data_IF_359528453490
#
_entry.id   IF_359528453490
#
_cell.length_a   1.000
_cell.length_b   1.000
_cell.length_c   1.000
_cell.angle_alpha   90.00
_cell.angle_beta   90.00
_cell.angle_gamma   90.00
#
_symmetry.space_group_name_H-M   'P 1'
#
loop_
_entity.id
_entity.type
_entity.pdbx_description
1 polymer ?
#
# COMPACT_ATOMS: atom_id res chain seq x y z
N UNK A 1 -6.89 43.01 -5.32
CA UNK A 1 -7.44 41.88 -4.53
C UNK A 1 -9.17 41.12 -5.36
N UNK A 2 -9.07 41.62 -7.38
CA UNK A 2 -9.48 40.53 -7.77
C UNK A 2 -9.11 38.98 -7.97
N UNK A 3 -7.93 38.87 -8.44
CA UNK A 3 -7.21 37.81 -8.00
C UNK A 3 -7.77 36.39 -7.12
N UNK A 4 -7.85 37.02 -5.66
CA UNK A 4 -8.30 35.83 -4.87
C UNK A 4 -9.64 35.51 -5.09
N UNK A 5 -10.49 36.25 -5.15
CA UNK A 5 -12.19 35.88 -5.78
C UNK A 5 -12.26 34.86 -6.69
N UNK A 6 -11.28 35.40 -7.84
CA UNK A 6 -11.71 34.33 -9.03
C UNK A 6 -10.86 33.09 -8.73
N UNK A 7 -9.68 32.99 -8.18
CA UNK A 7 -9.69 31.85 -7.40
C UNK A 7 -10.22 31.04 -6.95
N UNK A 8 -10.91 31.67 -5.89
CA UNK A 8 -12.07 30.98 -5.02
C UNK A 8 -13.17 30.04 -5.80
N UNK A 9 -13.88 31.24 -6.74
CA UNK A 9 -14.76 30.71 -7.66
C UNK A 9 -14.37 29.84 -8.14
N UNK A 10 -13.14 29.69 -8.93
CA UNK A 10 -13.15 28.19 -9.61
C UNK A 10 -12.40 27.00 -9.14
N UNK A 11 -12.15 26.98 -7.37
CA UNK A 11 -11.89 26.32 -7.12
C UNK A 11 -13.38 25.67 -6.51
N UNK A 12 -14.20 26.27 -6.04
CA UNK A 12 -15.48 25.81 -5.55
C UNK A 12 -16.15 25.54 -6.93
N UNK A 13 -15.76 25.49 -8.00
CA UNK A 13 -16.73 24.74 -8.93
C UNK A 13 -16.16 23.78 -9.25
N UNK A 14 -14.58 23.50 -9.46
CA UNK A 14 -14.22 22.05 -9.73
C UNK A 14 -14.54 21.20 -8.26
N UNK A 15 -14.48 21.90 -7.07
CA UNK A 15 -14.86 20.63 -6.18
C UNK A 15 -16.50 20.08 -6.56
N UNK A 16 -17.14 21.36 -6.63
CA UNK A 16 -18.88 20.59 -6.69
C UNK A 16 -18.96 19.80 -8.12
N UNK A 17 -18.14 19.33 -8.86
CA UNK A 17 -18.22 18.76 -10.22
C UNK A 17 -17.97 16.76 -9.71
N UNK A 18 -17.06 17.23 -8.86
CA UNK A 18 -16.44 15.98 -7.66
C UNK A 18 -17.57 15.59 -7.18
N UNK A 19 -17.66 16.56 -6.36
CA UNK A 19 -19.10 16.28 -5.33
C UNK A 19 -20.13 15.64 -6.04
N UNK A 20 -20.45 15.72 -7.16
CA UNK A 20 -21.42 15.01 -7.79
C UNK A 20 -21.16 13.29 -8.00
N UNK A 21 -19.86 12.99 -7.97
CA UNK A 21 -19.92 11.32 -8.07
C UNK A 21 -20.44 10.66 -7.30
N UNK A 22 -21.04 9.74 -7.47
CA UNK A 22 -21.94 8.56 -7.11
C UNK A 22 -21.61 7.63 -5.99
N UNK A 23 -21.71 6.51 -5.65
CA UNK A 23 -20.82 5.64 -4.63
C UNK A 23 -20.72 4.55 -5.33
N UNK A 24 -19.41 3.99 -5.40
CA UNK A 24 -19.13 2.57 -5.59
C UNK A 24 -19.36 1.59 -4.82
N UNK A 25 -20.11 0.38 -5.37
CA UNK A 25 -20.25 -0.35 -4.72
C UNK A 25 -18.61 -1.58 -4.80
N UNK A 26 -18.13 -1.90 -3.59
CA UNK A 26 -16.75 -2.69 -3.90
C UNK A 26 -17.16 -4.29 -3.17
N UNK A 27 -16.79 -5.41 -4.49
CA UNK A 27 -16.80 -6.33 -4.50
C UNK A 27 -15.99 -7.30 -4.64
N UNK A 28 -15.78 -8.81 -4.62
CA UNK A 28 -14.81 -9.99 -5.17
C UNK A 28 -15.59 -10.87 -5.93
N UNK A 29 -14.76 -11.12 -7.07
CA UNK A 29 -15.46 -12.43 -7.60
C UNK A 29 -14.10 -13.50 -8.06
N UNK A 30 -14.13 -14.63 -7.13
CA UNK A 30 -14.11 -15.77 -7.68
C UNK A 30 -14.13 -16.79 -8.93
N UNK A 31 -13.04 -16.51 -10.24
CA UNK A 31 -13.22 -17.20 -10.94
C UNK A 31 -12.64 -18.73 -10.69
N UNK A 32 -13.85 -19.57 -10.61
CA UNK A 32 -12.80 -21.34 -10.31
C UNK A 32 -13.15 -21.64 -8.65
N UNK A 33 -13.58 -20.81 -8.10
CA UNK A 33 -13.96 -21.18 -6.76
C UNK A 33 -15.11 -21.79 -5.90
N UNK A 34 -15.92 -22.39 -7.24
CA UNK A 34 -16.86 -23.11 -7.11
C UNK A 34 -16.53 -24.68 -6.53
N UNK A 35 -17.26 -25.07 -5.32
CA UNK A 35 -16.59 -26.80 -4.54
C UNK A 35 -17.53 -27.49 -5.16
N UNK A 36 -16.92 -28.38 -5.61
CA UNK A 36 -17.55 -30.28 -6.00
C UNK A 36 -18.85 -30.31 -6.24
N UNK A 37 -18.40 -30.70 -7.46
CA UNK A 37 -19.54 -31.70 -8.44
C UNK A 37 -19.94 -30.51 -9.65
N UNK A 38 -19.44 -30.38 -10.66
CA UNK A 38 -19.95 -30.16 -12.37
C UNK A 38 -20.83 -29.07 -12.03
N UNK A 39 -19.57 -27.57 -12.33
CA UNK A 39 -19.67 -26.83 -12.93
C UNK A 39 -18.96 -25.43 -12.38
N UNK A 40 -18.02 -25.32 -13.29
CA UNK A 40 -16.60 -24.27 -12.81
C UNK A 40 -17.29 -22.97 -12.67
N UNK A 41 -18.16 -22.38 -11.93
CA UNK A 41 -19.12 -20.94 -11.58
C UNK A 41 -18.09 -20.16 -10.57
N UNK A 42 -18.47 -19.09 -11.23
CA UNK A 42 -17.80 -18.13 -10.30
C UNK A 42 -18.39 -17.25 -9.27
N UNK A 43 -17.81 -17.16 -8.21
CA UNK A 43 -18.06 -16.64 -7.00
C UNK A 43 -18.29 -15.60 -6.29
N UNK A 44 -19.31 -14.70 -6.04
CA UNK A 44 -18.89 -12.96 -5.91
C UNK A 44 -19.50 -12.75 -4.78
N UNK A 45 -18.85 -12.16 -4.09
CA UNK A 45 -19.04 -11.49 -2.37
C UNK A 45 -18.91 -10.31 -2.77
N UNK A 46 -19.72 -9.21 -1.46
CA UNK A 46 -19.26 -7.89 -1.02
C UNK A 46 -17.77 -7.86 -0.32
N UNK A 47 -17.10 -6.58 -1.16
CA UNK A 47 -15.99 -6.61 -0.27
C UNK A 47 -16.23 -6.29 1.31
N UNK A 48 -15.07 -6.52 2.00
CA UNK A 48 -15.06 -6.34 3.64
C UNK A 48 -15.53 -5.22 4.33
N UNK A 49 -16.69 -6.08 4.87
CA UNK A 49 -17.77 -4.76 5.37
C UNK A 49 -18.46 -3.76 4.57
N UNK A 50 -19.13 -4.81 3.42
CA UNK A 50 -19.66 -3.56 2.35
C UNK A 50 -20.98 -4.36 1.91
N UNK A 51 -22.18 -4.01 2.10
CA UNK A 51 -23.33 -4.43 1.71
C UNK A 51 -23.18 -5.85 0.29
N UNK A 52 -24.52 -6.49 0.07
CA UNK A 52 -24.25 -7.12 -1.04
C UNK A 52 -24.65 -6.49 -2.21
N UNK A 53 -24.40 -6.70 -3.70
CA UNK A 53 -24.07 -6.38 -4.63
C UNK A 53 -25.31 -6.32 -5.19
N UNK A 54 -25.72 -4.68 -5.44
CA UNK A 54 -27.03 -4.43 -6.15
C UNK A 54 -26.81 -4.00 -7.77
N UNK A 55 -27.89 -3.07 -8.49
CA UNK A 55 -27.49 -2.18 -9.57
C UNK A 55 -26.53 -0.96 -8.99
N UNK A 56 -25.89 -1.07 -10.17
CA UNK A 56 -25.02 0.46 -10.30
C UNK A 56 -23.53 0.25 -10.59
N UNK A 57 -23.16 0.93 -10.46
CA UNK A 57 -21.15 1.20 -10.59
C UNK A 57 -20.77 0.20 -9.29
N UNK A 58 -19.65 -0.80 -9.97
CA UNK A 58 -19.41 -1.85 -8.96
C UNK A 58 -17.70 -1.83 -8.95
N UNK A 59 -16.53 -1.70 -8.01
CA UNK A 59 -15.61 -2.20 -8.19
C UNK A 59 -15.35 -3.35 -7.66
N UNK A 60 -14.72 -4.40 -8.81
CA UNK A 60 -14.44 -5.59 -8.31
C UNK A 60 -13.02 -5.87 -8.06
N UNK A 61 -12.60 -6.34 -7.28
CA UNK A 61 -11.26 -7.27 -6.78
C UNK A 61 -11.88 -8.56 -7.77
N UNK A 62 -10.68 -9.16 -8.64
CA UNK A 62 -11.37 -10.64 -9.36
C UNK A 62 -10.27 -11.26 -8.83
N UNK A 63 -10.08 -12.95 -8.10
CA UNK A 63 -9.30 -13.72 -7.53
C UNK A 63 -9.62 -15.16 -8.93
N UNK A 64 -8.77 -16.03 -8.98
CA UNK A 64 -8.76 -17.08 -9.45
C UNK A 64 -7.92 -17.99 -8.44
N UNK A 65 -9.06 -18.83 -8.01
CA UNK A 65 -8.64 -20.01 -7.10
C UNK A 65 -7.99 -19.29 -5.42
N UNK A 66 -8.70 -17.99 -5.37
CA UNK A 66 -8.86 -16.99 -4.04
C UNK A 66 -7.65 -16.42 -4.24
N UNK A 67 -6.72 -16.38 -5.08
CA UNK A 67 -5.72 -15.54 -5.18
C UNK A 67 -5.94 -14.30 -6.45
N UNK A 68 -5.46 -12.84 -6.27
CA UNK A 68 -6.17 -11.54 -6.33
C UNK A 68 -5.07 -11.71 -8.01
N UNK A 69 -5.83 -11.50 -9.04
CA UNK A 69 -5.47 -11.10 -10.12
C UNK A 69 -5.73 -10.09 -11.00
N UNK A 70 -6.55 -9.17 -10.52
CA UNK A 70 -6.77 -8.37 -11.38
C UNK A 70 -7.95 -7.34 -10.75
N UNK A 71 -8.54 -5.91 -10.98
CA UNK A 71 -9.79 -5.20 -10.88
C UNK A 71 -10.46 -5.05 -12.17
N UNK A 72 -11.57 -4.93 -11.99
CA UNK A 72 -12.31 -4.15 -12.74
C UNK A 72 -13.40 -3.32 -12.40
N UNK A 73 -13.80 -2.45 -13.08
CA UNK A 73 -15.01 -1.50 -12.87
C UNK A 73 -16.19 -1.79 -13.70
N UNK A 74 -17.58 -2.39 -13.18
CA UNK A 74 -18.16 -2.73 -13.31
C UNK A 74 -20.05 -2.01 -13.79
N UNK A 75 -20.28 -1.69 -14.82
CA UNK A 75 -22.23 -1.07 -14.59
C UNK A 75 -23.19 -2.09 -14.43
N UNK A 76 -23.43 -2.41 -13.27
CA UNK A 76 -24.85 -3.76 -12.95
C UNK A 76 -26.15 -2.79 -13.63
N UNK A 77 -26.87 -3.19 -14.74
CA UNK A 77 -28.02 -2.57 -14.86
C UNK A 77 -29.25 -2.80 -13.69
N UNK A 78 -30.08 -2.18 -13.67
CA UNK A 78 -31.36 -2.62 -13.26
C UNK A 78 -31.85 -3.90 -13.32
N UNK A 79 -31.94 -4.94 -12.16
CA UNK A 79 -32.68 -5.69 -12.25
C UNK A 79 -31.68 -7.18 -13.38
N UNK A 80 -30.89 -6.37 -13.38
CA UNK A 80 -29.49 -8.03 -13.90
C UNK A 80 -28.80 -8.71 -12.39
N UNK A 81 -29.11 -10.08 -13.08
CA UNK A 81 -27.89 -10.65 -12.02
C UNK A 81 -26.22 -10.20 -11.86
N UNK A 82 -26.19 -9.55 -10.75
CA UNK A 82 -24.34 -9.10 -10.69
C UNK A 82 -23.60 -9.63 -11.14
N UNK A 83 -23.74 -11.34 -10.33
CA UNK A 83 -22.54 -12.50 -10.29
C UNK A 83 -22.59 -12.38 -12.06
N UNK A 84 -23.71 -12.61 -13.38
CA UNK A 84 -23.70 -13.21 -14.57
C UNK A 84 -22.49 -11.91 -15.29
N UNK A 85 -23.20 -10.38 -14.99
CA UNK A 85 -22.90 -9.18 -15.48
C UNK A 85 -21.39 -9.13 -15.18
N UNK A 86 -20.73 -9.23 -13.86
CA UNK A 86 -19.38 -9.19 -13.89
C UNK A 86 -18.76 -9.93 -14.31
N UNK A 87 -19.20 -11.84 -13.65
CA UNK A 87 -18.41 -12.69 -15.04
C UNK A 87 -17.82 -12.60 -15.80
N UNK A 88 -19.03 -12.09 -16.79
CA UNK A 88 -18.87 -11.92 -18.20
C UNK A 88 -17.42 -10.65 -18.84
N UNK A 89 -17.82 -9.47 -17.62
CA UNK A 89 -16.63 -8.51 -18.09
C UNK A 89 -15.20 -9.15 -16.97
N UNK A 90 -15.36 -9.55 -16.33
CA UNK A 90 -13.91 -9.97 -15.67
C UNK A 90 -13.13 -11.01 -16.71
N UNK A 91 -13.94 -11.89 -17.36
CA UNK A 91 -13.08 -12.94 -18.49
C UNK A 91 -12.18 -11.90 -19.64
N UNK A 92 -12.40 -11.10 -19.62
CA UNK A 92 -11.44 -10.12 -20.65
C UNK A 92 -10.01 -9.74 -19.91
N UNK A 93 -10.16 -10.02 -18.53
CA UNK A 93 -8.74 -10.01 -17.77
C UNK A 93 -7.60 -10.54 -18.21
N UNK A 94 -6.59 -9.78 -18.84
CA UNK A 94 -4.78 -10.70 -19.01
C UNK A 94 -4.51 -11.35 -18.18
N UNK A 95 -4.55 -12.61 -17.86
CA UNK A 95 -3.68 -14.17 -17.12
C UNK A 95 -4.81 -15.07 -17.67
N UNK A 96 -5.30 -14.74 -18.63
CA UNK A 96 -6.37 -15.95 -19.13
C UNK A 96 -5.51 -17.44 -19.80
N UNK A 97 -5.04 -18.22 -19.59
CA UNK A 97 -4.16 -19.61 -19.57
C UNK A 97 -3.79 -20.65 -18.64
N UNK A 98 -4.19 -21.97 -18.88
CA UNK A 98 -3.32 -23.13 -18.12
C UNK A 98 -2.31 -22.92 -17.70
N UNK A 99 -1.51 -22.85 -16.83
CA UNK A 99 0.39 -22.80 -17.33
C UNK A 99 0.71 -24.01 -18.25
N UNK A 100 1.51 -23.27 -18.91
CA UNK A 100 2.26 -23.64 -19.80
C UNK A 100 2.29 -23.63 -21.34
N UNK A 101 2.74 -22.05 -22.02
CA UNK A 101 3.37 -22.33 -23.33
C UNK A 101 4.29 -20.86 -23.48
N UNK A 102 5.81 -21.28 -23.88
CA UNK A 102 6.34 -20.15 -24.32
C UNK A 102 5.81 -19.18 -25.64
N UNK A 103 6.56 -18.62 -25.47
CA UNK A 103 5.89 -17.43 -26.29
C UNK A 103 6.39 -17.40 -27.69
N UNK A 104 5.29 -17.50 -28.53
CA UNK A 104 5.20 -17.68 -30.08
C UNK A 104 6.96 -16.77 -30.65
N UNK A 105 8.15 -17.34 -31.34
CA UNK A 105 8.97 -16.25 -32.10
C UNK A 105 8.27 -15.77 -33.09
N UNK A 106 8.05 -14.98 -33.47
CA UNK A 106 8.44 -14.43 -34.86
C UNK A 106 8.95 -14.55 -35.73
N UNK A 107 8.53 -14.88 -37.08
CA UNK A 107 8.66 -15.95 -38.35
C UNK A 107 9.95 -15.19 -38.88
N UNK A 108 11.66 -15.62 -38.77
CA UNK A 108 12.99 -15.07 -39.38
C UNK A 108 13.95 -15.50 -38.83
N UNK A 109 14.12 -16.82 -38.54
CA UNK A 109 15.85 -17.17 -38.61
C UNK A 109 15.22 -19.03 -39.34
N UNK A 110 16.36 -19.20 -39.49
CA UNK A 110 16.91 -21.13 -39.96
C UNK A 110 17.11 -21.93 -38.81
N UNK A 111 16.37 -22.89 -38.80
CA UNK A 111 16.64 -23.59 -37.75
C UNK A 111 18.33 -24.43 -37.71
N UNK A 112 19.13 -24.11 -37.30
CA UNK A 112 20.24 -24.77 -36.94
C UNK A 112 19.93 -26.04 -35.85
N UNK A 113 19.71 -26.99 -36.25
CA UNK A 113 19.19 -28.85 -35.47
C UNK A 113 20.67 -29.02 -34.59
N UNK A 114 20.33 -28.52 -33.01
CA UNK A 114 21.02 -29.21 -31.66
C UNK A 114 20.39 -30.29 -31.51
N UNK A 115 21.42 -31.13 -30.44
CA UNK A 115 20.04 -32.47 -29.98
C UNK A 115 19.37 -32.21 -28.65
N UNK A 116 18.68 -32.85 -28.47
CA UNK A 116 17.51 -32.47 -27.63
C UNK A 116 18.18 -33.72 -26.57
N UNK A 117 18.31 -33.09 -25.19
CA UNK A 117 18.90 -33.34 -23.72
C UNK A 117 17.73 -34.27 -23.19
N UNK A 118 18.01 -35.83 -22.90
CA UNK A 118 17.24 -36.79 -22.17
C UNK A 118 16.68 -35.99 -21.11
N UNK A 119 15.75 -36.93 -21.09
CA UNK A 119 14.83 -36.30 -19.31
C UNK A 119 15.25 -36.79 -18.21
N UNK A 120 15.45 -35.99 -17.42
CA UNK A 120 16.29 -36.42 -16.11
C UNK A 120 14.87 -36.43 -15.38
N UNK A 121 15.00 -37.61 -14.36
CA UNK A 121 14.08 -38.39 -13.62
C UNK A 121 13.50 -36.86 -12.25
N UNK A 122 12.37 -37.59 -11.76
CA UNK A 122 11.60 -36.24 -10.91
C UNK A 122 12.04 -37.01 -9.66
N UNK A 123 13.13 -36.64 -8.71
CA UNK A 123 13.28 -36.47 -7.47
C UNK A 123 13.92 -35.06 -7.10
N UNK A 124 13.52 -34.18 -6.68
CA UNK A 124 14.31 -33.70 -5.15
C UNK A 124 13.45 -32.99 -4.80
N UNK A 125 12.56 -33.76 -3.46
CA UNK A 125 11.47 -32.89 -2.49
C UNK A 125 12.32 -32.28 -1.85
N UNK A 126 12.78 -31.08 -2.32
CA UNK A 126 13.52 -29.70 -1.63
C UNK A 126 12.67 -29.67 -0.37
N UNK A 127 13.15 -29.45 1.16
CA UNK A 127 11.46 -29.39 2.28
C UNK A 127 11.36 -27.93 2.15
N UNK A 128 10.10 -27.51 1.79
CA UNK A 128 9.32 -26.23 1.75
C UNK A 128 9.67 -25.39 2.98
N UNK A 129 10.32 -24.41 2.51
CA UNK A 129 10.33 -23.38 3.93
C UNK A 129 10.01 -23.10 4.66
N UNK A 130 10.40 -23.36 5.90
CA UNK A 130 9.30 -23.24 6.89
C UNK A 130 8.95 -21.61 7.13
N UNK A 131 7.46 -21.18 7.12
CA UNK A 131 7.56 -20.02 6.95
C UNK A 131 8.23 -19.09 8.65
N UNK A 132 8.64 -18.30 7.85
CA UNK A 132 9.11 -17.30 9.18
C UNK A 132 8.10 -16.64 10.41
N UNK A 133 8.52 -16.73 11.62
CA UNK A 133 7.72 -16.44 13.00
C UNK A 133 7.55 -15.15 12.47
N UNK A 134 6.28 -14.33 12.56
CA UNK A 134 6.37 -13.23 12.16
C UNK A 134 5.48 -12.29 13.78
N UNK A 135 6.09 -11.00 13.81
CA UNK A 135 4.67 -9.93 14.65
C UNK A 135 4.71 -9.34 13.75
N UNK A 136 3.32 -8.83 13.94
CA UNK A 136 2.58 -7.65 13.33
C UNK A 136 1.88 -6.54 14.59
N UNK A 137 2.86 -5.17 13.54
CA UNK A 137 2.07 -4.14 14.43
C UNK A 137 1.31 -3.31 13.32
N UNK A 138 0.69 -3.10 15.10
CA UNK A 138 -0.90 -1.64 14.52
C UNK A 138 -0.17 -0.73 15.46
N UNK A 139 -0.18 0.35 14.81
CA UNK A 139 -0.29 1.73 15.63
C UNK A 139 -1.51 2.63 14.99
N UNK A 140 -2.48 2.97 16.60
CA UNK A 140 -3.15 3.19 16.68
C UNK A 140 -3.58 4.20 17.32
N UNK A 141 -4.67 5.26 17.16
CA UNK A 141 -4.91 6.60 18.20
C UNK A 141 -6.37 6.92 17.87
N UNK A 142 -7.20 6.40 19.09
CA UNK A 142 -8.38 7.01 19.19
C UNK A 142 -9.85 6.46 18.33
N UNK A 143 -8.95 5.55 17.78
CA UNK A 143 -10.11 4.79 16.45
C UNK A 143 -10.56 3.28 17.08
N UNK A 144 -10.76 3.11 18.55
CA UNK A 144 -11.17 1.78 18.49
C UNK A 144 -12.14 0.79 17.88
N UNK A 145 -13.13 1.52 16.83
CA UNK A 145 -14.20 0.51 15.94
C UNK A 145 -13.16 -0.10 15.06
N UNK A 146 -12.37 0.89 14.49
CA UNK A 146 -11.21 0.59 13.05
C UNK A 146 -10.52 -0.27 13.55
N UNK A 147 -9.89 -0.14 14.93
CA UNK A 147 -8.89 -1.01 15.05
C UNK A 147 -9.32 -2.84 15.69
N UNK A 148 -10.62 -2.55 16.04
CA UNK A 148 -11.22 -3.63 16.41
C UNK A 148 -11.45 -4.56 14.81
N UNK A 149 -11.91 -3.99 13.81
CA UNK A 149 -11.91 -4.52 12.53
C UNK A 149 -10.64 -5.26 12.06
N UNK A 150 -9.86 -4.13 11.59
CA UNK A 150 -8.43 -4.96 11.76
C UNK A 150 -7.56 -5.99 12.53
N UNK A 151 -7.54 -6.03 13.86
CA UNK A 151 -7.61 -6.89 14.96
C UNK A 151 -8.32 -8.25 14.36
N UNK A 152 -9.64 -8.29 14.43
CA UNK A 152 -10.55 -9.70 13.72
C UNK A 152 -9.93 -10.04 12.74
N UNK A 153 -9.57 -8.83 11.38
CA UNK A 153 -8.74 -9.25 10.37
C UNK A 153 -7.74 -10.58 10.48
N UNK A 154 -6.67 -9.88 11.24
CA UNK A 154 -5.19 -9.93 11.64
C UNK A 154 -5.42 -11.67 12.26
N UNK A 155 -6.14 -11.74 13.26
CA UNK A 155 -6.47 -12.75 14.18
C UNK A 155 -7.27 -14.08 13.62
N UNK A 156 -7.16 -13.61 11.80
CA UNK A 156 -8.03 -15.01 10.96
C UNK A 156 -6.92 -15.24 9.77
N UNK A 157 -5.91 -14.75 9.96
CA UNK A 157 -4.86 -15.16 9.38
C UNK A 157 -4.22 -16.54 9.44
N UNK A 158 -3.67 -17.26 7.90
CA UNK A 158 -3.66 -18.92 8.01
C UNK A 158 -2.37 -18.72 8.15
N UNK A 159 -1.36 -17.98 8.64
CA UNK A 159 -0.11 -17.87 9.24
C UNK A 159 -0.07 -19.08 10.23
N UNK A 160 0.88 -19.73 10.41
CA UNK A 160 1.45 -20.91 12.19
C UNK A 160 1.77 -20.02 13.31
N UNK A 161 2.46 -19.15 12.82
CA UNK A 161 3.60 -18.43 13.73
C UNK A 161 3.14 -16.81 14.27
N UNK A 162 1.99 -16.31 14.12
CA UNK A 162 2.02 -14.80 14.64
C UNK A 162 1.62 -14.32 15.92
N UNK A 163 2.56 -13.37 16.06
CA UNK A 163 2.62 -12.41 17.58
C UNK A 163 1.87 -10.88 17.22
N UNK A 164 0.26 -10.70 17.71
CA UNK A 164 0.24 -9.27 17.43
C UNK A 164 0.44 -8.10 18.44
N UNK A 165 1.04 -6.76 18.01
CA UNK A 165 1.22 -6.24 18.66
C UNK A 165 0.34 -4.16 18.51
N UNK A 166 -0.46 -3.82 19.47
CA UNK A 166 -1.08 -2.82 19.54
C UNK A 166 -0.30 -1.93 19.93
N UNK A 167 0.30 -0.56 19.52
CA UNK A 167 0.67 0.42 19.99
C UNK A 167 -0.11 1.32 19.90
N UNK A 168 -0.32 2.17 21.10
CA UNK A 168 -1.88 3.11 20.95
C UNK A 168 -0.78 4.44 21.45
N UNK A 169 -0.93 5.48 20.65
CA UNK A 169 0.22 6.11 20.35
C UNK A 169 -0.58 7.07 20.95
N UNK A 170 0.00 8.15 22.12
CA UNK A 170 -0.12 9.28 22.31
C UNK A 170 -1.63 9.51 23.00
N UNK A 171 -1.84 8.48 23.58
CA UNK A 171 -3.97 8.33 23.94
C UNK A 171 -4.08 9.33 25.21
N UNK A 172 -5.33 9.77 25.04
CA UNK A 172 -5.86 10.95 25.67
C UNK A 172 -6.89 10.28 26.33
N UNK A 173 -7.64 8.89 25.69
CA UNK A 173 -8.75 8.17 26.84
C UNK A 173 -7.92 6.55 27.19
N UNK A 174 -8.69 6.05 27.52
CA UNK A 174 -8.33 4.64 28.29
C UNK A 174 -8.87 3.69 26.87
N UNK A 175 -9.81 4.00 26.04
CA UNK A 175 -10.36 3.03 25.25
C UNK A 175 -9.83 1.39 24.60
N UNK A 176 -8.69 2.45 24.02
CA UNK A 176 -7.93 1.48 23.10
C UNK A 176 -7.17 0.27 23.73
N UNK A 177 -6.94 0.60 24.86
CA UNK A 177 -6.70 -0.49 26.23
C UNK A 177 -7.64 -1.04 26.66
N UNK A 178 -8.87 -0.91 27.14
CA UNK A 178 -9.81 -1.35 27.31
C UNK A 178 -10.59 -2.61 26.25
N UNK A 179 -10.26 -1.92 25.18
CA UNK A 179 -10.73 -2.43 23.92
C UNK A 179 -9.63 -4.12 24.03
N UNK A 180 -8.61 -3.20 23.92
CA UNK A 180 -7.75 -4.65 23.46
C UNK A 180 -7.96 -5.67 24.81
N UNK A 181 -8.03 -5.07 26.19
CA UNK A 181 -7.51 -5.79 27.05
C UNK A 181 -8.90 -6.99 27.86
N UNK A 182 -9.99 -6.60 27.12
CA UNK A 182 -11.32 -6.70 27.28
C UNK A 182 -12.09 -7.77 26.08
N UNK A 183 -11.39 -7.58 24.88
CA UNK A 183 -12.17 -8.30 23.41
C UNK A 183 -11.11 -9.26 22.88
N UNK A 184 -9.84 -8.69 23.42
CA UNK A 184 -8.77 -9.48 22.76
C UNK A 184 -8.11 -10.71 23.79
N UNK A 185 -7.79 -10.11 24.89
CA UNK A 185 -6.76 -10.67 26.01
C UNK A 185 -5.53 -10.79 25.45
N UNK A 186 -4.69 -11.90 25.69
CA UNK A 186 -3.75 -12.23 25.46
C UNK A 186 -3.04 -12.51 24.31
N UNK A 187 -4.46 -12.73 23.71
CA UNK A 187 -4.34 -12.92 21.69
C UNK A 187 -3.45 -11.43 21.02
N UNK A 188 -3.39 -10.61 22.12
CA UNK A 188 -3.10 -9.35 21.21
C UNK A 188 -2.56 -8.45 22.09
N UNK A 189 -1.09 -7.69 22.24
CA UNK A 189 -0.47 -7.64 23.33
C UNK A 189 -0.31 -5.93 23.02
N UNK A 190 -1.07 -5.34 24.00
CA UNK A 190 -1.18 -3.84 24.08
C UNK A 190 0.46 -3.17 24.89
N UNK A 191 0.55 -1.88 23.89
CA UNK A 191 2.13 -1.34 24.34
C UNK A 191 1.68 0.24 24.24
N UNK A 192 1.45 0.98 25.40
CA UNK A 192 1.35 2.37 25.44
C UNK A 192 2.70 2.91 24.86
N UNK A 193 2.58 3.94 23.73
CA UNK A 193 3.93 5.33 23.71
C UNK A 193 3.06 6.32 23.49
N UNK A 194 3.71 6.81 24.67
CA UNK A 194 2.88 8.32 25.19
C UNK A 194 3.70 9.61 23.89
N UNK A 195 4.67 9.44 23.39
CA UNK A 195 5.00 10.33 22.36
C UNK A 195 4.76 10.61 21.02
N UNK A 196 3.61 11.58 20.81
CA UNK A 196 2.83 11.41 19.30
C UNK A 196 3.99 10.99 18.30
N UNK A 197 3.45 10.00 17.01
CA UNK A 197 4.37 10.28 15.95
C UNK A 197 4.28 8.68 15.64
N UNK A 198 3.55 8.08 13.86
CA UNK A 198 3.27 7.50 13.20
C UNK A 198 4.85 6.36 13.67
N UNK A 199 6.05 7.04 13.29
CA UNK A 199 7.66 6.56 13.21
C UNK A 199 7.66 6.20 14.88
N UNK A 200 7.54 6.66 15.82
CA UNK A 200 7.59 6.39 16.87
C UNK A 200 6.79 5.33 17.91
N UNK A 201 5.51 5.27 17.27
CA UNK A 201 4.84 4.03 17.60
C UNK A 201 5.03 2.93 16.49
N UNK A 202 5.89 3.00 14.97
CA UNK A 202 5.99 2.06 14.94
C UNK A 202 7.89 1.57 15.44
N UNK A 203 8.15 2.35 16.17
CA UNK A 203 9.91 1.59 16.68
C UNK A 203 9.35 1.48 18.15
N UNK A 204 8.20 1.56 18.47
CA UNK A 204 7.89 1.02 19.81
C UNK A 204 7.24 0.11 19.63
N UNK A 205 6.47 -0.47 18.54
CA UNK A 205 6.38 -2.08 18.41
C UNK A 205 7.42 -2.66 17.77
N UNK A 206 8.97 -2.19 17.25
CA UNK A 206 9.57 -2.82 16.66
C UNK A 206 10.37 -3.61 17.86
N UNK A 207 10.39 -2.08 18.99
CA UNK A 207 11.25 -2.92 20.25
C UNK A 207 10.24 -4.16 21.05
N UNK A 208 9.11 -4.40 20.72
CA UNK A 208 8.50 -5.39 21.41
C UNK A 208 7.93 -6.43 20.68
N UNK A 209 8.37 -6.51 19.25
CA UNK A 209 8.32 -7.40 18.63
C UNK A 209 9.52 -8.77 18.39
N UNK A 210 8.75 -9.94 18.53
CA UNK A 210 10.01 -11.44 18.42
C UNK A 210 10.33 -12.03 17.45
N UNK A 211 9.18 -11.70 16.10
CA UNK A 211 9.01 -12.74 15.04
C UNK A 211 10.62 -12.41 14.22
N UNK A 212 11.18 -13.37 13.83
CA UNK A 212 11.77 -12.78 12.73
C UNK A 212 11.70 -12.06 11.34
N UNK A 213 10.16 -12.02 11.21
CA UNK A 213 9.28 -10.40 10.67
C UNK A 213 8.85 -9.83 11.24
N UNK A 214 8.50 -8.95 11.15
CA UNK A 214 8.21 -7.59 11.52
C UNK A 214 6.49 -6.93 10.44
N UNK A 215 5.58 -7.34 10.54
CA UNK A 215 4.86 -6.62 9.27
C UNK A 215 3.88 -5.32 10.14
N UNK A 216 4.01 -4.55 9.40
CA UNK A 216 3.18 -3.50 9.67
C UNK A 216 2.13 -3.30 8.97
N UNK A 217 0.68 -2.93 9.36
CA UNK A 217 -0.72 -2.32 9.12
C UNK A 217 -1.11 -0.81 9.77
N UNK A 218 -2.14 -0.71 9.08
CA UNK A 218 -2.54 0.65 9.94
C UNK A 218 -4.27 0.22 10.82
N UNK A 219 -4.68 0.92 11.65
CA UNK A 219 -5.67 0.45 12.32
C UNK A 219 -6.90 0.85 11.08
N UNK A 220 -6.87 1.08 10.17
CA UNK A 220 -8.19 1.38 8.99
C UNK A 220 -8.01 0.21 7.99
N UNK A 221 -7.12 -0.46 8.41
CA UNK A 221 -7.03 -1.86 7.14
C UNK A 221 -8.22 -3.11 7.68
N UNK A 222 -8.59 -4.07 6.83
CA UNK A 222 -8.98 -5.37 6.82
C UNK A 222 -8.15 -6.07 5.96
N UNK A 223 -6.96 -7.23 6.39
CA UNK A 223 -5.98 -8.14 6.06
C UNK A 223 -7.02 -9.02 5.29
N UNK A 224 -6.82 -9.23 3.98
CA UNK A 224 -7.41 -10.85 3.03
C UNK A 224 -6.71 -11.83 4.61
N UNK A 225 -7.14 -13.26 4.22
CA UNK A 225 -6.90 -13.79 4.96
C UNK A 225 -5.48 -14.61 4.55
N UNK A 226 -4.85 -14.81 3.64
CA UNK A 226 -3.66 -15.37 3.16
C UNK A 226 -2.54 -13.98 3.14
N UNK A 227 -2.83 -12.60 4.07
CA UNK A 227 -1.86 -11.72 3.43
C UNK A 227 -0.85 -11.64 4.23
N UNK A 228 -0.54 -12.23 5.48
CA UNK A 228 0.33 -12.89 6.58
C UNK A 228 1.20 -13.73 5.58
N UNK A 229 0.50 -14.87 4.95
CA UNK A 229 1.59 -16.02 4.81
C UNK A 229 1.93 -15.61 3.55
N UNK A 230 1.27 -14.48 2.40
CA UNK A 230 2.02 -14.35 0.82
C UNK A 230 2.83 -12.95 1.02
N UNK A 231 2.76 -12.19 2.13
CA UNK A 231 3.77 -10.73 2.72
C UNK A 231 4.95 -11.49 3.31
N UNK A 232 5.07 -12.67 3.81
CA UNK A 232 6.21 -13.35 4.62
C UNK A 232 6.59 -14.68 3.85
N UNK A 233 6.29 -15.21 2.48
CA UNK A 233 6.86 -16.13 2.25
C UNK A 233 8.21 -15.80 1.06
N UNK A 234 8.24 -14.20 0.95
CA UNK A 234 9.37 -14.08 0.29
C UNK A 234 10.94 -13.86 1.26
N UNK A 235 10.66 -13.81 1.94
CA UNK A 235 11.88 -13.83 3.72
C UNK A 235 11.74 -15.15 3.93
N UNK A 236 11.44 -16.45 3.49
CA UNK A 236 11.70 -17.32 3.69
C UNK A 236 12.87 -18.04 2.92
N UNK A 237 12.40 -17.62 1.43
CA UNK A 237 13.37 -17.90 0.13
C UNK A 237 14.39 -17.41 -0.30
N UNK A 238 14.50 -15.49 0.27
CA UNK A 238 15.56 -14.72 -0.23
C UNK A 238 16.02 -14.16 1.30
N UNK A 239 17.29 -14.79 1.09
CA UNK A 239 18.05 -14.24 2.69
C UNK A 239 18.96 -12.86 2.43
N UNK A 240 18.58 -12.11 0.90
CA UNK A 240 18.90 -10.98 0.68
C UNK A 240 18.00 -9.89 0.98
N UNK A 241 16.62 -10.65 1.65
CA UNK A 241 15.34 -9.85 1.47
C UNK A 241 15.36 -8.82 2.73
N UNK A 242 15.18 -7.72 2.63
CA UNK A 242 15.02 -6.84 3.96
C UNK A 242 13.36 -6.60 3.95
N UNK A 243 13.15 -6.46 2.64
CA UNK A 243 11.90 -5.73 2.99
C UNK A 243 10.88 -6.23 1.98
N UNK A 244 9.55 -6.11 1.99
CA UNK A 244 8.52 -6.87 1.45
C UNK A 244 7.20 -5.66 1.26
N UNK A 245 6.61 -5.69 0.70
CA UNK A 245 5.12 -4.47 0.54
C UNK A 245 4.25 -5.61 0.11
N UNK A 246 3.20 -5.09 -0.39
CA UNK A 246 1.96 -5.71 -0.45
C UNK A 246 0.85 -4.98 -1.38
N UNK A 247 -0.15 -5.25 -2.07
CA UNK A 247 -1.06 -4.64 -2.68
C UNK A 247 -2.20 -4.12 -1.76
N UNK A 248 -2.91 -3.01 -1.92
CA UNK A 248 -3.91 -1.90 -1.33
C UNK A 248 -4.91 -1.49 -1.82
N UNK A 249 -6.19 -2.27 -1.83
CA UNK A 249 -7.07 -1.71 -2.57
C UNK A 249 -8.23 -1.02 -1.50
N UNK A 250 -9.53 -0.44 -1.71
CA UNK A 250 -10.17 0.19 -1.11
C UNK A 250 -11.41 -0.14 -0.91
N UNK A 251 -11.17 -0.28 0.75
CA UNK A 251 -12.43 -1.07 1.51
C UNK A 251 -13.66 -0.39 0.77
N UNK A 252 -13.89 0.89 0.94
CA UNK A 252 -14.95 1.95 0.85
C UNK A 252 -14.86 2.72 -0.11
N UNK A 253 -15.70 2.99 -1.17
CA UNK A 253 -15.72 4.30 -2.17
C UNK A 253 -17.11 4.96 -1.95
N UNK A 254 -17.51 5.25 -0.83
CA UNK A 254 -19.03 5.69 -0.60
C UNK A 254 -19.21 7.26 -0.77
N UNK A 255 -17.71 8.23 -0.65
CA UNK A 255 -17.58 9.60 -0.79
C UNK A 255 -16.83 10.18 -1.87
N UNK A 256 -17.18 10.92 -2.98
CA UNK A 256 -16.37 11.55 -3.87
C UNK A 256 -15.15 11.74 -3.42
N UNK A 257 -14.50 11.47 -2.25
CA UNK A 257 -12.94 11.75 -1.44
C UNK A 257 -12.47 10.73 -1.80
N UNK A 258 -13.27 9.51 -1.46
CA UNK A 258 -12.53 8.34 -1.60
C UNK A 258 -12.80 7.62 -3.14
N UNK A 259 -13.60 8.16 -3.87
CA UNK A 259 -13.66 7.85 -5.26
C UNK A 259 -12.34 8.30 -6.38
N UNK A 260 -12.32 9.69 -5.88
CA UNK A 260 -11.34 10.69 -6.36
C UNK A 260 -9.96 10.11 -5.99
N UNK A 261 -9.71 9.96 -4.79
CA UNK A 261 -8.17 9.14 -4.37
C UNK A 261 -8.31 7.61 -5.14
N UNK A 262 -9.26 6.76 -5.52
CA UNK A 262 -8.89 5.77 -6.23
C UNK A 262 -8.87 5.94 -7.79
N UNK A 263 -9.45 6.86 -8.19
CA UNK A 263 -9.35 7.23 -9.68
C UNK A 263 -7.97 7.73 -10.19
N UNK A 264 -7.10 7.91 -8.83
CA UNK A 264 -5.83 8.51 -9.71
C UNK A 264 -4.34 7.84 -8.80
N UNK A 265 -4.89 6.29 -8.97
CA UNK A 265 -3.78 5.13 -8.66
C UNK A 265 -3.81 4.59 -7.04
N UNK A 266 -4.57 4.85 -6.28
CA UNK A 266 -5.03 4.86 -5.32
C UNK A 266 -3.68 5.04 -4.07
N UNK A 267 -3.61 3.86 -3.78
CA UNK A 267 -2.26 2.57 -3.12
C UNK A 267 -1.45 1.47 -3.77
N UNK A 268 -3.06 1.24 -4.78
CA UNK A 268 -2.28 0.02 -5.63
C UNK A 268 -0.89 0.11 -6.29
N UNK A 269 -0.49 -0.67 -6.92
CA UNK A 269 1.33 -0.63 -7.40
C UNK A 269 0.92 -1.75 -8.45
N UNK A 270 -0.21 -2.31 -9.11
CA UNK A 270 -0.36 -3.45 -9.88
C UNK A 270 -0.61 -4.77 -9.60
N UNK A 271 -1.13 -5.80 -10.09
CA UNK A 271 -0.96 -7.11 -10.04
C UNK A 271 0.52 -7.79 -10.40
N UNK A 272 1.66 -7.15 -10.72
CA UNK A 272 3.25 -7.39 -11.25
C UNK A 272 3.70 -7.83 -10.31
N UNK A 273 4.14 -9.01 -9.85
CA UNK A 273 5.09 -8.97 -8.82
C UNK A 273 7.01 -8.03 -9.06
N UNK A 274 7.12 -7.60 -8.47
CA UNK A 274 8.43 -6.94 -8.36
C UNK A 274 9.77 -6.90 -7.49
N UNK A 275 10.70 -7.02 -7.98
CA UNK A 275 12.15 -7.33 -6.97
C UNK A 275 12.40 -5.96 -7.14
N UNK A 276 13.52 -5.31 -6.21
CA UNK A 276 14.16 -3.77 -6.77
C UNK A 276 15.26 -4.41 -5.73
N UNK A 277 16.35 -4.58 -6.43
CA UNK A 277 17.94 -5.12 -5.95
C UNK A 277 18.87 -3.75 -6.26
N UNK A 278 19.51 -3.46 -4.78
CA UNK A 278 20.26 -1.95 -5.05
C UNK A 278 21.62 -2.60 -6.09
N UNK A 279 21.85 -3.43 -6.24
CA UNK A 279 23.18 -4.32 -6.81
C UNK A 279 22.45 -4.23 -8.69
N UNK A 280 21.14 -3.72 -8.50
CA UNK A 280 20.78 -3.67 -10.37
C UNK A 280 19.36 -2.78 -10.45
N UNK A 281 19.87 -1.73 -9.79
CA UNK A 281 18.95 -0.57 -10.17
C UNK A 281 18.14 -0.58 -11.59
N UNK A 282 16.73 -0.66 -11.27
CA UNK A 282 16.00 -0.32 -12.41
C UNK A 282 16.23 0.44 -13.49
N UNK A 283 15.90 0.17 -14.84
CA UNK A 283 16.49 1.33 -15.44
C UNK A 283 14.91 2.31 -15.51
N UNK A 284 13.56 2.12 -15.15
CA UNK A 284 12.33 2.45 -15.44
C UNK A 284 12.34 3.49 -14.49
N UNK A 285 13.35 3.91 -13.67
CA UNK A 285 12.81 4.54 -12.06
C UNK A 285 14.22 5.64 -11.67
N UNK A 286 14.48 6.07 -12.28
CA UNK A 286 15.63 7.38 -13.02
C UNK A 286 15.60 8.10 -11.42
N UNK A 287 14.83 8.05 -10.19
CA UNK A 287 15.22 8.28 -9.04
C UNK A 287 15.87 7.27 -7.95
N UNK A 288 15.71 6.08 -8.44
CA UNK A 288 16.08 5.04 -7.90
C UNK A 288 17.35 5.00 -6.73
N UNK A 289 17.46 4.72 -5.18
CA UNK A 289 16.57 4.15 -4.79
C UNK A 289 15.47 5.33 -3.93
N UNK A 290 15.40 6.56 -4.19
CA UNK A 290 14.65 8.19 -3.73
C UNK A 290 13.50 7.90 -4.25
N UNK A 291 12.86 7.29 -5.17
CA UNK A 291 11.35 7.12 -5.57
C UNK A 291 10.31 7.05 -4.37
N UNK A 292 9.13 7.91 -4.98
CA UNK A 292 8.06 7.43 -3.72
C UNK A 292 7.04 6.76 -4.21
N UNK A 293 6.13 6.19 -3.63
CA UNK A 293 4.82 5.54 -4.47
C UNK A 293 4.99 4.69 -5.44
N UNK A 294 6.54 3.71 -5.52
CA UNK A 294 6.43 2.54 -6.59
C UNK A 294 7.30 1.24 -5.46
N UNK A 295 7.77 1.52 -4.33
CA UNK A 295 7.46 0.45 -3.06
C UNK A 295 6.49 0.09 -2.68
N UNK A 296 5.04 0.33 -2.47
CA UNK A 296 4.23 0.35 -1.54
C UNK A 296 4.47 1.30 -0.73
N UNK A 297 3.56 0.96 0.33
CA UNK A 297 2.75 2.33 1.39
C UNK A 297 3.52 1.30 2.71
N UNK A 298 3.01 2.41 3.84
CA UNK A 298 3.01 1.83 5.13
C UNK A 298 2.10 0.78 5.79
N UNK A 299 0.78 1.00 5.13
CA UNK A 299 0.08 0.37 5.24
C UNK A 299 -0.01 -1.11 5.00
N UNK A 300 0.81 -1.23 3.96
CA UNK A 300 1.30 -2.60 3.88
C UNK A 300 2.35 -3.28 3.34
N UNK A 301 3.31 -3.32 4.93
CA UNK A 301 4.36 -3.59 4.58
C UNK A 301 5.14 -4.75 5.67
N UNK A 302 6.63 -5.22 5.51
CA UNK A 302 7.00 -5.89 6.18
C UNK A 302 8.27 -5.92 5.92
N UNK A 303 9.40 -6.21 7.03
CA UNK A 303 10.84 -5.72 7.34
C UNK A 303 11.22 -7.49 7.67
N UNK A 304 12.68 -7.44 7.56
CA UNK A 304 13.02 -8.70 8.24
C UNK A 304 13.29 -7.83 9.63
N UNK A 305 13.32 -8.19 10.86
CA UNK A 305 13.34 -7.82 12.35
C UNK A 305 14.83 -7.27 12.37
N UNK A 306 15.96 -8.35 11.94
CA UNK A 306 17.39 -8.14 12.36
C UNK A 306 17.60 -6.85 11.15
N UNK A 307 17.41 -6.95 10.05
CA UNK A 307 17.67 -5.32 9.00
C UNK A 307 17.16 -4.43 9.59
N UNK A 308 15.95 -4.36 10.00
CA UNK A 308 15.00 -2.90 10.71
C UNK A 308 15.50 -2.42 11.73
N UNK A 309 16.23 -3.35 12.53
CA UNK A 309 16.70 -2.96 13.62
C UNK A 309 17.80 -2.51 13.55
N UNK A 310 18.92 -3.36 12.26
CA UNK A 310 20.20 -2.72 11.97
C UNK A 310 20.17 -1.65 11.60
N UNK A 311 19.38 -1.18 10.72
CA UNK A 311 19.07 0.24 10.07
C UNK A 311 18.80 1.37 11.08
N UNK A 312 18.28 1.06 12.33
CA UNK A 312 17.94 2.23 13.14
C UNK A 312 16.38 2.45 13.37
N UNK A 313 15.46 1.50 12.62
CA UNK A 313 13.91 1.04 12.71
C UNK A 313 13.72 2.94 11.84
N UNK A 314 13.00 3.10 11.86
CA UNK A 314 12.45 4.63 11.15
C UNK A 314 12.31 6.05 11.95
N UNK A 315 12.51 6.79 11.21
CA UNK A 315 13.28 8.12 11.61
C UNK A 315 12.42 8.55 12.41
N UNK A 316 12.22 8.74 13.92
CA UNK A 316 10.91 9.60 14.71
C UNK A 316 10.70 11.02 14.27
N UNK A 317 11.02 11.37 13.85
CA UNK A 317 10.60 12.80 13.20
C UNK A 317 9.95 13.29 11.54
N UNK A 318 9.83 12.07 11.11
CA UNK A 318 9.08 11.71 9.88
C UNK A 318 7.22 11.05 10.45
N UNK A 319 6.84 10.75 9.65
CA UNK A 319 5.43 10.06 9.77
C UNK A 319 4.12 10.82 10.14
N UNK A 320 2.93 10.73 10.12
CA UNK A 320 1.43 10.91 10.78
C UNK A 320 1.92 11.14 11.76
N UNK A 321 1.24 12.34 12.58
CA UNK A 321 1.12 12.64 13.78
C UNK A 321 2.44 13.59 14.31
N UNK A 322 3.38 13.54 13.40
CA UNK A 322 4.45 14.79 13.50
C UNK A 322 4.19 15.92 12.61
N UNK A 323 5.11 16.65 12.53
CA UNK A 323 5.08 18.11 11.86
C UNK A 323 5.86 17.95 10.29
N UNK A 324 6.66 16.58 9.98
CA UNK A 324 6.46 16.07 8.60
C UNK A 324 5.52 15.45 8.11
N UNK A 325 4.23 15.06 8.43
CA UNK A 325 2.89 14.96 8.25
C UNK A 325 3.18 13.52 7.45
N UNK A 326 4.54 12.60 7.17
CA UNK A 326 4.00 11.65 6.15
C UNK A 326 6.07 11.36 6.19
N UNK A 327 5.99 10.18 5.47
CA UNK A 327 7.61 9.92 4.73
C UNK A 327 8.04 8.87 5.41
N UNK A 328 7.55 8.49 6.71
CA UNK A 328 8.18 7.20 7.74
C UNK A 328 8.40 5.54 6.68
N UNK A 329 7.38 5.20 5.84
CA UNK A 329 7.45 4.42 5.48
C UNK A 329 8.38 4.23 4.11
N UNK A 330 9.03 5.36 3.55
CA UNK A 330 9.57 5.79 2.33
C UNK A 330 11.30 5.99 2.97
N UNK A 331 11.03 6.46 4.37
CA UNK A 331 12.51 6.22 4.99
C UNK A 331 12.92 5.28 5.35
N UNK A 332 12.06 4.27 5.94
CA UNK A 332 12.22 2.85 6.05
C UNK A 332 13.15 1.94 4.65
N UNK A 333 12.20 1.91 3.56
CA UNK A 333 12.65 1.81 2.37
C UNK A 333 13.79 1.92 1.82
N UNK A 334 13.74 3.02 1.91
CA UNK A 334 15.32 3.65 1.57
C UNK A 334 16.54 3.18 2.10
N UNK A 335 16.34 2.93 3.52
CA UNK A 335 17.60 2.94 4.34
C UNK A 335 17.89 1.57 4.28
N UNK A 336 16.67 0.79 3.84
CA UNK A 336 16.94 -1.27 4.09
C UNK A 336 17.73 -1.34 2.42
N UNK A 337 17.04 0.00 1.20
CA UNK A 337 17.70 -0.75 0.31
C UNK A 337 19.21 -0.01 0.43
N UNK A 338 19.43 1.16 0.89
CA UNK A 338 20.63 1.79 0.73
C UNK A 338 22.00 1.15 1.80
N UNK A 339 21.40 -0.35 2.82
CA UNK A 339 22.35 -0.94 3.06
C UNK A 339 22.29 -2.40 2.41
N UNK A 340 21.98 -2.54 1.33
CA UNK A 340 22.26 -3.35 0.11
C UNK A 340 21.29 -4.79 -0.03
N UNK A 341 20.12 -4.72 1.09
CA UNK A 341 19.20 -5.34 0.65
C UNK A 341 17.83 -5.37 -0.17
N UNK A 342 17.43 -6.36 -1.02
CA UNK A 342 16.63 -6.28 -1.74
C UNK A 342 15.18 -5.91 -1.12
N UNK A 343 14.19 -5.47 -1.84
CA UNK A 343 12.98 -4.76 -1.40
C UNK A 343 11.90 -5.67 -2.56
N UNK A 344 10.61 -5.92 -2.42
CA UNK A 344 9.65 -7.09 -3.17
C UNK A 344 8.39 -6.36 -2.82
N UNK A 345 7.89 -6.19 -4.01
CA UNK A 345 6.21 -5.82 -4.17
C UNK A 345 5.26 -7.28 -4.21
N UNK A 346 4.83 -7.57 -3.48
CA UNK A 346 4.26 -8.90 -4.04
C UNK A 346 2.48 -8.58 -3.60
N UNK A 347 1.80 -8.94 -4.95
CA UNK A 347 0.21 -8.07 -5.06
C UNK A 347 -0.35 -9.10 -4.86
N UNK A 348 -0.09 -10.37 -4.16
CA UNK A 348 -0.73 -11.37 -3.45
C UNK A 348 -0.82 -11.22 -1.90
N UNK A 349 -0.39 -10.03 -1.24
CA UNK A 349 0.02 -9.66 0.08
C UNK A 349 -1.40 -8.73 -0.17
N UNK A 350 -2.35 -8.83 -0.06
CA UNK A 350 -3.58 -7.79 -0.12
C UNK A 350 -4.12 -7.25 1.60
N UNK A 351 -4.54 -6.22 1.62
CA UNK A 351 -5.29 -5.07 2.32
C UNK A 351 -6.14 -4.61 1.98
N UNK A 352 -7.26 -4.53 2.49
CA UNK A 352 -8.42 -3.23 2.05
C UNK A 352 -8.25 -2.25 3.14
N UNK A 353 -8.11 -1.30 2.54
CA UNK A 353 -8.01 0.26 3.65
C UNK A 353 -9.06 0.83 3.33
N UNK A 354 -9.64 1.77 4.47
CA UNK A 354 -10.64 2.40 4.14
C UNK A 354 -10.44 3.80 4.60
N UNK A 355 -10.41 4.31 3.33
CA UNK A 355 -10.05 5.77 2.99
C UNK A 355 -10.59 6.34 3.62
N UNK A 356 -10.08 7.80 3.85
CA UNK A 356 -10.80 9.37 4.79
C UNK A 356 -11.81 9.39 3.84
N UNK A 357 -12.63 9.98 4.40
CA UNK A 357 -14.38 10.06 4.15
C UNK A 357 -14.49 11.89 3.26
N UNK A 358 -13.80 12.45 3.68
CA UNK A 358 -14.46 13.82 3.84
C UNK A 358 -13.10 14.84 2.58
N UNK A 359 -13.50 15.54 1.95
CA UNK A 359 -12.87 16.59 1.62
C UNK A 359 -11.53 17.53 1.91
N UNK A 360 -12.26 17.50 3.06
CA UNK A 360 -11.31 18.23 3.83
C UNK A 360 -9.71 17.11 3.97
N UNK A 361 -10.30 16.09 4.84
CA UNK A 361 -9.09 15.13 4.94
C UNK A 361 -8.43 14.79 3.06
N UNK A 362 -8.82 14.72 2.19
CA UNK A 362 -8.39 14.40 0.96
C UNK A 362 -7.83 15.82 0.92
N UNK A 363 -7.96 17.27 1.17
CA UNK A 363 -6.93 17.98 0.89
C UNK A 363 -5.61 17.86 1.87
N UNK A 364 -5.55 17.76 2.98
CA UNK A 364 -4.88 17.13 4.48
C UNK A 364 -3.86 16.42 3.68
N UNK A 365 -4.45 15.06 3.36
CA UNK A 365 -3.40 14.04 2.58
C UNK A 365 -3.00 14.05 1.85
N UNK A 366 -3.50 15.19 0.22
CA UNK A 366 -2.67 15.45 -0.34
C UNK A 366 -1.12 16.65 0.27
N UNK A 367 -1.53 17.48 1.05
CA UNK A 367 -0.64 18.56 1.46
C UNK A 367 0.30 17.70 2.03
N UNK A 368 -0.01 16.70 2.90
CA UNK A 368 0.74 15.62 3.84
C UNK A 368 1.72 15.08 2.69
N UNK A 369 1.62 14.16 1.86
CA UNK A 369 2.20 13.47 0.67
C UNK A 369 3.20 14.10 0.15
N UNK A 370 3.23 15.73 -0.37
CA UNK A 370 3.24 16.49 -0.44
C UNK A 370 5.39 16.83 0.66
N UNK A 371 4.32 17.31 1.94
CA UNK A 371 5.58 17.54 3.07
C UNK A 371 6.25 16.28 3.28
N UNK A 372 5.78 14.96 3.27
CA UNK A 372 6.30 13.97 3.70
C UNK A 372 7.38 13.75 3.08
N UNK A 373 6.75 13.64 1.24
CA UNK A 373 7.98 13.42 -0.03
C UNK A 373 9.62 14.23 0.58
N UNK A 374 9.11 15.77 0.70
CA UNK A 374 10.72 16.35 1.19
C UNK A 374 11.32 16.47 2.51
N UNK A 375 9.93 15.49 3.58
CA UNK A 375 10.58 15.37 4.77
C UNK A 375 11.66 14.38 5.15
N UNK A 376 10.89 13.31 4.39
CA UNK A 376 11.61 12.01 3.76
C UNK A 376 13.22 12.28 3.65
N UNK A 377 13.02 13.04 2.89
CA UNK A 377 14.52 13.50 1.74
C UNK A 377 15.29 13.95 2.71
N UNK A 378 14.74 14.96 3.65
CA UNK A 378 15.60 15.89 4.49
C UNK A 378 16.05 15.17 5.47
N UNK A 379 15.27 14.31 6.09
CA UNK A 379 15.51 13.32 7.48
C UNK A 379 16.37 12.04 6.67
N UNK A 380 16.34 11.68 5.58
CA UNK A 380 17.74 10.73 4.88
C UNK A 380 19.29 11.80 4.83
N UNK A 381 18.92 12.71 4.17
CA UNK A 381 20.34 13.72 4.43
C UNK A 381 20.74 14.31 5.62
N UNK A 382 19.70 14.71 6.28
CA UNK A 382 20.07 14.73 7.57
C UNK A 382 21.26 13.50 8.73
N UNK A 383 20.18 12.27 8.51
CA UNK A 383 21.03 10.96 9.41
C UNK A 383 22.47 10.67 8.49
N UNK A 384 22.15 10.63 6.98
CA UNK A 384 23.33 10.23 6.65
C UNK A 384 23.51 10.91 5.52
N UNK A 385 24.71 11.91 5.15
CA UNK A 385 24.91 13.48 4.44
C UNK A 385 25.51 12.96 3.26
N UNK A 386 26.30 11.19 3.28
CA UNK A 386 26.71 10.87 2.52
C UNK A 386 25.85 10.53 1.04
N UNK A 387 24.71 10.14 1.30
CA UNK A 387 23.62 10.26 0.36
C UNK A 387 23.59 11.32 -0.50
N UNK A 388 23.79 12.25 -0.20
CA UNK A 388 23.72 13.34 -1.17
C UNK A 388 24.18 13.75 -2.64
N UNK A 389 25.44 12.78 -2.81
CA UNK A 389 25.52 12.86 -4.00
C UNK A 389 25.10 11.98 -5.14
N UNK A 390 24.37 10.93 -4.91
CA UNK A 390 23.87 9.73 -5.06
C UNK A 390 22.25 10.33 -5.38
N UNK A 391 21.93 11.44 -5.18
CA UNK A 391 20.45 11.95 -4.88
C UNK A 391 20.58 13.15 -6.33
N UNK A 392 21.71 13.85 -5.91
CA UNK A 392 22.07 15.19 -6.85
C UNK A 392 22.21 14.69 -8.53
N UNK A 393 23.14 13.70 -8.39
CA UNK A 393 23.33 12.89 -9.80
C UNK A 393 21.97 12.49 -10.54
N UNK A 394 20.84 11.77 -9.56
CA UNK A 394 19.79 11.31 -9.93
C UNK A 394 18.39 12.75 -10.08
N UNK A 395 18.47 13.46 -9.68
CA UNK A 395 17.49 14.81 -9.80
C UNK A 395 17.13 14.99 -10.81
N UNK A 396 18.01 15.49 -12.16
CA UNK A 396 17.74 15.57 -12.86
C UNK A 396 16.43 14.77 -14.24
N UNK A 397 16.72 13.49 -14.07
CA UNK A 397 16.37 12.51 -14.88
C UNK A 397 15.28 12.26 -13.95
N UNK A 398 14.98 12.45 -12.82
CA UNK A 398 13.90 12.12 -11.83
C UNK A 398 12.77 13.34 -11.77
N UNK A 399 13.52 14.93 -12.29
CA UNK A 399 12.40 15.85 -12.46
C UNK A 399 12.12 15.79 -14.11
N UNK A 400 12.62 15.16 -14.87
CA UNK A 400 11.84 14.95 -16.42
C UNK A 400 11.22 14.05 -16.57
N UNK A 401 11.27 12.83 -15.32
CA UNK A 401 10.22 11.60 -15.44
C UNK A 401 9.19 12.36 -14.65
N UNK A 402 9.26 13.43 -13.45
CA UNK A 402 8.05 13.87 -12.97
C UNK A 402 6.82 14.87 -13.96
N UNK A 403 8.08 15.64 -14.73
CA UNK A 403 7.31 16.34 -15.71
C UNK A 403 6.36 15.58 -16.49
N UNK A 404 7.02 14.55 -17.34
CA UNK A 404 6.42 13.59 -17.82
C UNK A 404 4.98 13.20 -17.82
N UNK A 405 4.95 12.61 -16.32
CA UNK A 405 4.05 11.92 -15.53
C UNK A 405 3.23 12.96 -15.31
N UNK A 406 3.24 14.10 -15.11
CA UNK A 406 2.29 15.20 -14.44
C UNK A 406 1.39 15.75 -16.06
N UNK A 407 2.31 15.74 -17.46
CA UNK A 407 1.90 15.95 -18.76
C UNK A 407 0.88 15.04 -18.61
N UNK A 408 1.01 13.56 -18.88
CA UNK A 408 0.10 12.71 -18.71
C UNK A 408 -1.13 12.01 -18.27
N UNK A 409 -0.86 13.32 -16.67
CA UNK A 409 -1.99 13.34 -15.91
C UNK A 409 -3.19 14.45 -16.59
N UNK A 410 -3.00 14.94 -17.03
CA UNK A 410 -4.02 16.19 -17.98
C UNK A 410 -4.30 15.41 -19.19
N UNK A 411 -4.39 14.63 -19.60
CA UNK A 411 -4.81 14.24 -20.57
C UNK A 411 -6.13 12.69 -20.50
N UNK A 412 -6.40 12.46 -19.40
CA UNK A 412 -7.17 11.21 -18.88
C UNK A 412 -8.49 11.31 -19.53
N UNK A 413 -9.41 11.12 -19.75
CA UNK A 413 -10.70 11.11 -19.99
C UNK A 413 -11.44 10.06 -19.73
N UNK A 414 -12.50 10.09 -19.47
CA UNK A 414 -13.92 9.79 -18.61
C UNK A 414 -14.35 7.63 -18.53
N UNK A 415 -13.39 7.18 -17.57
CA UNK A 415 -13.88 5.87 -17.26
C UNK A 415 -14.40 5.68 -15.70
N UNK A 416 -14.51 4.62 -15.34
CA UNK A 416 -15.12 4.39 -13.49
C UNK A 416 -13.71 4.18 -12.38
N UNK A 417 -13.63 4.90 -11.40
CA UNK A 417 -12.82 4.62 -10.58
C UNK A 417 -12.41 3.09 -10.33
N UNK A 418 -10.81 3.22 -10.30
CA UNK A 418 -10.13 1.79 -9.97
C UNK A 418 -10.04 0.88 -10.60
N UNK A 419 -10.15 0.79 -11.86
CA UNK A 419 -9.39 -0.21 -12.80
C UNK A 419 -7.74 0.09 -12.85
N UNK A 420 -7.06 -0.64 -12.03
CA UNK A 420 -5.67 -0.33 -11.84
C UNK A 420 -4.65 -0.19 -13.27
N UNK A 421 -4.19 1.22 -13.19
CA UNK A 421 -3.85 1.51 -14.50
C UNK A 421 -4.67 2.66 -15.34
N UNK A 422 -5.97 2.77 -14.83
CA UNK A 422 -6.93 3.76 -15.40
C UNK A 422 -6.79 4.88 -14.62
N UNK A 423 -7.08 5.95 -15.35
CA UNK A 423 -7.41 7.23 -14.89
C UNK A 423 -8.37 7.67 -14.97
N UNK A 424 -9.81 7.94 -14.37
CA UNK A 424 -11.00 7.58 -14.68
C UNK A 424 -11.40 9.24 -14.45
N UNK A 425 -10.87 10.25 -13.72
CA UNK A 425 -11.43 11.51 -13.12
C UNK A 425 -10.33 12.25 -13.19
N UNK A 426 -10.57 13.79 -13.67
CA UNK A 426 -9.67 14.42 -13.18
C UNK A 426 -8.76 14.86 -11.93
N UNK A 427 -7.38 14.96 -11.91
CA UNK A 427 -6.98 15.37 -10.28
C UNK A 427 -7.24 16.78 -10.34
N UNK A 428 -7.68 17.05 -9.14
CA UNK A 428 -8.08 18.59 -8.71
C UNK A 428 -6.82 19.49 -8.73
N UNK A 429 -6.81 21.01 -9.47
CA UNK A 429 -5.66 21.25 -9.47
C UNK A 429 -5.28 21.98 -7.96
N UNK A 430 -6.42 22.11 -7.77
CA UNK A 430 -6.37 22.56 -5.99
C UNK A 430 -5.35 21.96 -5.25
N UNK A 431 -5.88 20.19 -5.55
CA UNK A 431 -4.54 19.03 -4.73
C UNK A 431 -3.22 19.15 -5.28
N UNK A 432 -3.39 19.75 -6.60
CA UNK A 432 -2.04 19.42 -7.17
C UNK A 432 -1.07 20.72 -6.28
N UNK A 433 -1.54 21.96 -5.97
CA UNK A 433 -1.15 23.18 -5.48
C UNK A 433 -0.86 22.43 -3.88
N UNK A 434 -1.56 21.95 -3.16
CA UNK A 434 -1.59 22.02 -2.19
C UNK A 434 -0.21 20.67 -1.95
N UNK A 435 -0.37 19.90 -2.60
CA UNK A 435 0.55 19.12 -2.55
C UNK A 435 2.14 19.62 -3.27
N UNK A 436 2.37 20.47 -4.01
CA UNK A 436 3.65 21.50 -3.83
C UNK A 436 3.71 22.35 -2.83
N UNK A 437 2.92 22.74 -2.26
CA UNK A 437 2.71 23.61 -1.09
C UNK A 437 3.76 22.47 -0.15
N UNK A 438 2.90 21.63 0.17
CA UNK A 438 3.47 20.40 0.88
C UNK A 438 5.10 20.35 0.90
N UNK A 439 5.44 20.18 -0.43
CA UNK A 439 6.79 19.65 -0.69
C UNK A 439 7.97 20.37 -0.72
N UNK A 440 7.21 22.03 -0.11
CA UNK A 440 7.75 23.32 -0.02
C UNK A 440 8.44 23.29 1.41
N UNK A 441 7.02 22.79 2.42
CA UNK A 441 7.31 22.58 3.58
C UNK A 441 7.85 21.66 4.38
N UNK A 442 8.18 20.44 3.54
CA UNK A 442 8.56 18.98 4.33
C UNK A 442 9.45 19.31 5.09
N UNK A 443 10.94 19.82 4.44
CA UNK A 443 12.30 20.52 5.37
C UNK A 443 11.91 21.10 6.41
N UNK A 444 10.76 21.75 6.47
CA UNK A 444 10.61 22.78 7.67
C UNK A 444 10.29 22.20 8.49
N UNK A 445 9.00 21.29 8.26
CA UNK A 445 8.19 20.24 8.91
C UNK A 445 9.45 19.69 9.47
N UNK A 446 9.90 18.49 9.17
CA UNK A 446 10.91 17.64 9.35
C UNK A 446 11.80 18.30 10.64
N UNK A 447 12.29 19.64 10.34
CA UNK A 447 13.20 19.94 11.60
C UNK A 447 12.66 20.82 12.51
N UNK A 448 11.17 21.04 12.46
CA UNK A 448 9.99 21.35 13.62
C UNK A 448 10.20 20.22 13.99
N UNK A 449 9.69 18.93 13.67
CA UNK A 449 9.29 17.56 14.63
C UNK A 449 10.71 17.08 15.02
N UNK A 450 11.73 17.74 14.73
CA UNK A 450 12.87 16.78 15.41
C UNK A 450 13.42 18.12 16.62
N UNK A 451 13.12 19.21 16.56
CA UNK A 451 12.80 19.98 17.47
C UNK A 451 12.00 19.71 18.86
N UNK A 452 10.77 19.52 18.29
CA UNK A 452 9.71 19.01 19.61
C UNK A 452 10.06 17.58 20.38
N UNK A 453 10.59 16.83 19.49
CA UNK A 453 11.18 15.52 20.04
C UNK A 453 12.55 15.55 20.92
N UNK A 454 13.30 16.74 20.54
CA UNK A 454 14.30 16.98 22.03
C UNK A 454 14.03 17.11 22.69
N UNK A 455 13.18 18.48 22.99
CA UNK A 455 12.61 19.03 23.30
C UNK A 455 11.66 17.97 24.69
N UNK A 456 10.95 16.93 24.01
CA UNK A 456 10.36 16.18 24.88
C UNK A 456 11.09 15.41 25.42
N UNK A 457 12.28 14.53 24.56
CA UNK A 457 13.81 13.94 25.53
C UNK A 457 13.90 14.77 26.97
N UNK A 458 14.28 15.81 26.35
CA UNK A 458 14.84 16.34 28.16
C UNK A 458 14.14 16.80 29.06
N UNK A 459 12.53 16.95 28.50
CA UNK A 459 11.50 16.88 29.90
C UNK A 459 10.91 15.58 30.43
N UNK A 460 11.78 14.53 30.46
CA UNK A 460 11.71 13.08 30.54
C UNK A 460 13.18 12.20 31.38
N UNK A 461 13.99 12.97 31.39
CA UNK A 461 15.25 12.77 32.14
C UNK A 461 15.43 14.19 33.67
#
# INVERSE_FOLDING_TARGET
MAGAGRARRGTRRETAEFLGTGPVQIAELDLGGGGDGGSGGALLRPGPGSPPVTSGTVFVLVRRAGRPVGTLVGQVPEGADPARVLTRLARGLPGGGPAGAPPERSPGAVPSRAPVPEPVPASSSEPVPEPPSVSVVVATRERPELLARALDSLLAQDHPDVDVVVVDNAPRTGETRELVTRKYGERVRYVCEPVPGLAVAHNRGLAAVRGDVVAFTDDDVVADPHWLSELTAPFATDPRLGCATGLILPARLRTPAQVLLESHGGFAKGFTPRTYDPRRPPADEPLFPFTAGRFGSGANMAFRTAVLRAVGGFDPATGAGTQARGGDDLYGFVRVLAQGHRLRYTPSALVWHHHRETWRDLETQAFGYGAGLTAYLTALLVNRPAMLPALLLRLPGGLAYARALTAARETGGGAAPGAHDERTHPWPRRLSRLQRRGMLYGPVGYLRARRTLRTVRRGTR
#
